data_IF_371904295311
#
_entry.id   IF_371904295311
#
_cell.length_a   1.000
_cell.length_b   1.000
_cell.length_c   1.000
_cell.angle_alpha   90.00
_cell.angle_beta   90.00
_cell.angle_gamma   90.00
#
_symmetry.space_group_name_H-M   'P 1'
#
loop_
_entity.id
_entity.type
_entity.pdbx_description
1 polymer ?
#
# COMPACT_ATOMS: atom_id res chain seq x y z
N UNK A 1 -4.31 -13.39 1.50
CA UNK A 1 -3.59 -12.12 1.00
C UNK A 1 -4.28 -11.08 0.53
N UNK A 2 -4.54 -11.73 -0.95
CA UNK A 2 -5.34 -10.55 -2.49
C UNK A 2 -6.72 -10.21 -1.67
N UNK A 3 -7.60 -11.01 -0.78
CA UNK A 3 -9.04 -10.46 -0.68
C UNK A 3 -8.79 -9.43 0.35
N UNK A 4 -7.45 -8.89 1.34
CA UNK A 4 -7.51 -7.63 2.00
C UNK A 4 -7.37 -6.77 1.09
N UNK A 5 -7.20 -6.68 -0.21
CA UNK A 5 -6.89 -5.17 -1.10
C UNK A 5 -8.75 -4.79 -1.21
N UNK A 6 -9.02 -5.67 -1.55
CA UNK A 6 -10.82 -4.92 -2.16
C UNK A 6 -11.52 -4.40 -0.64
N UNK A 7 -10.93 -4.89 0.55
CA UNK A 7 -11.56 -4.66 1.75
C UNK A 7 -10.67 -2.89 2.53
N UNK A 8 -9.39 -2.57 1.72
CA UNK A 8 -8.50 -1.67 2.46
C UNK A 8 -9.10 -0.52 0.72
N UNK A 9 -8.99 -0.86 -0.27
CA UNK A 9 -9.76 -0.28 -1.42
C UNK A 9 -11.12 0.27 -0.79
N UNK A 10 -12.10 -0.73 -0.31
CA UNK A 10 -13.34 -0.24 0.01
C UNK A 10 -13.54 0.75 1.19
N UNK A 11 -12.99 0.25 2.14
CA UNK A 11 -12.61 1.28 3.46
C UNK A 11 -12.24 2.52 2.85
N UNK A 12 -10.90 2.99 2.08
CA UNK A 12 -10.67 4.10 1.47
C UNK A 12 -11.45 4.81 0.85
N UNK A 13 -12.43 3.95 -0.17
CA UNK A 13 -13.10 4.97 -1.04
C UNK A 13 -14.49 5.53 -0.14
N UNK A 14 -14.75 4.91 0.84
CA UNK A 14 -15.80 4.73 1.78
C UNK A 14 -15.21 6.27 2.68
N UNK A 15 -14.60 5.95 3.23
CA UNK A 15 -13.39 7.74 3.75
C UNK A 15 -13.38 8.39 2.97
N UNK A 16 -13.37 8.55 1.84
CA UNK A 16 -13.07 9.55 1.14
C UNK A 16 -14.37 10.07 0.63
N UNK A 17 -15.26 9.43 0.39
CA UNK A 17 -16.87 10.26 -0.12
C UNK A 17 -17.47 10.87 0.22
N UNK A 18 -17.32 11.47 1.48
CA UNK A 18 -17.54 12.42 2.39
C UNK A 18 -16.63 13.91 1.53
N UNK A 19 -15.77 13.51 1.39
CA UNK A 19 -14.82 15.09 0.55
C UNK A 19 -14.43 14.78 -0.76
N UNK A 20 -15.67 13.63 -1.80
CA UNK A 20 -15.55 13.64 -3.09
C UNK A 20 -14.99 14.86 -3.73
N UNK A 21 -15.91 16.27 -3.25
CA UNK A 21 -15.91 17.43 -4.15
C UNK A 21 -14.86 18.24 -3.97
N UNK A 22 -13.90 18.00 -2.70
CA UNK A 22 -12.33 18.57 -2.54
C UNK A 22 -11.56 17.82 -3.38
N UNK A 23 -12.25 16.67 -4.41
CA UNK A 23 -10.61 15.72 -4.49
C UNK A 23 -11.14 16.38 -6.45
N UNK A 24 -9.53 17.07 -6.52
CA UNK A 24 -9.73 17.48 -7.90
C UNK A 24 -8.92 16.63 -8.88
N UNK A 25 -9.26 16.63 -10.40
CA UNK A 25 -8.53 15.95 -11.44
C UNK A 25 -6.98 16.17 -10.96
N UNK A 26 -6.43 17.07 -10.96
CA UNK A 26 -4.86 17.11 -10.28
C UNK A 26 -4.60 16.28 -9.28
N UNK A 27 -5.49 16.34 -8.07
CA UNK A 27 -4.99 15.36 -6.90
C UNK A 27 -4.93 14.49 -7.70
N UNK A 28 -6.28 13.73 -8.42
CA UNK A 28 -6.53 12.09 -8.95
C UNK A 28 -4.52 12.35 -9.57
N UNK A 29 -4.86 12.81 -10.77
CA UNK A 29 -3.11 13.04 -11.70
C UNK A 29 -1.84 12.55 -10.87
N UNK A 30 -1.93 13.75 -10.02
CA UNK A 30 -0.44 13.70 -9.09
C UNK A 30 -0.25 12.41 -8.26
N UNK A 31 -1.69 11.88 -7.74
CA UNK A 31 -1.47 10.72 -7.31
C UNK A 31 -1.22 9.38 -7.44
N UNK A 32 -1.52 9.62 -9.53
CA UNK A 32 -1.94 8.17 -10.22
C UNK A 32 0.08 8.30 -11.14
N UNK A 33 0.60 9.37 -11.46
CA UNK A 33 1.65 9.40 -11.43
C UNK A 33 2.62 9.07 -10.19
N UNK A 34 2.84 9.44 -8.75
CA UNK A 34 3.32 9.02 -8.05
C UNK A 34 3.06 7.37 -7.65
N UNK A 35 1.96 6.83 -7.45
CA UNK A 35 1.82 5.25 -7.70
C UNK A 35 2.86 4.75 -9.09
N UNK A 36 2.10 5.49 -10.41
CA UNK A 36 3.04 5.02 -11.46
C UNK A 36 4.80 5.02 -11.36
N UNK A 37 5.24 5.91 -10.42
CA UNK A 37 6.44 5.91 -10.01
C UNK A 37 7.08 4.86 -9.37
N UNK A 38 6.60 4.34 -8.50
CA UNK A 38 7.10 3.38 -7.82
C UNK A 38 6.39 1.79 -8.45
N UNK A 39 5.79 1.68 -9.10
CA UNK A 39 5.46 0.36 -9.63
C UNK A 39 6.09 -0.06 -10.95
N UNK A 40 6.37 0.92 -12.13
CA UNK A 40 7.39 1.00 -13.32
C UNK A 40 8.47 0.61 -12.75
N UNK A 41 9.54 0.87 -11.87
CA UNK A 41 10.55 0.45 -10.90
C UNK A 41 10.70 -1.28 -10.84
N UNK A 42 9.18 -1.60 -9.89
CA UNK A 42 8.81 -2.71 -9.07
C UNK A 42 8.79 -3.08 -10.03
N UNK A 43 7.75 -3.76 -11.50
CA UNK A 43 7.56 -4.13 -12.57
C UNK A 43 8.81 -4.69 -13.05
N UNK A 44 9.51 -3.38 -13.77
CA UNK A 44 10.15 -3.29 -14.75
C UNK A 44 11.94 -4.71 -14.05
N UNK A 45 11.85 -4.07 -12.79
CA UNK A 45 12.83 -5.39 -11.70
C UNK A 45 12.17 -6.89 -11.50
N UNK A 46 11.16 -6.76 -11.63
CA UNK A 46 10.33 -8.36 -11.55
C UNK A 46 10.24 -9.08 -12.87
N UNK A 47 10.47 -8.20 -13.94
CA UNK A 47 9.83 -8.43 -15.30
C UNK A 47 11.65 -8.99 -16.01
N UNK A 48 12.58 -8.13 -15.11
CA UNK A 48 13.97 -7.95 -16.26
C UNK A 48 14.99 -9.30 -15.82
N UNK A 49 14.58 -10.29 -15.07
CA UNK A 49 15.05 -11.57 -14.16
C UNK A 49 14.87 -12.60 -15.18
N UNK A 50 15.75 -13.35 -15.84
CA UNK A 50 16.05 -14.84 -16.85
C UNK A 50 15.40 -15.92 -15.97
N UNK A 51 15.04 -15.28 -14.52
CA UNK A 51 14.54 -16.74 -13.65
C UNK A 51 12.94 -16.79 -14.24
N UNK A 52 11.90 -16.23 -14.52
CA UNK A 52 10.56 -15.98 -15.07
C UNK A 52 10.22 -17.15 -16.03
N UNK A 53 11.00 -17.55 -16.33
CA UNK A 53 11.01 -18.86 -17.26
C UNK A 53 10.97 -20.44 -16.74
N UNK A 54 11.51 -20.35 -14.73
CA UNK A 54 11.21 -21.15 -13.90
C UNK A 54 9.95 -21.29 -13.38
N UNK A 55 9.47 -20.27 -13.26
CA UNK A 55 7.93 -20.30 -12.24
C UNK A 55 6.97 -20.72 -13.50
N UNK A 56 5.91 -21.32 -12.57
CA UNK A 56 4.55 -21.67 -12.87
C UNK A 56 3.64 -20.60 -13.09
N UNK A 57 2.92 -20.88 -14.17
CA UNK A 57 1.83 -20.16 -14.79
C UNK A 57 0.72 -19.00 -13.31
N UNK A 58 0.76 -19.93 -12.04
CA UNK A 58 0.31 -19.15 -10.55
C UNK A 58 1.21 -18.45 -10.82
N UNK A 59 2.38 -18.08 -10.21
CA UNK A 59 3.45 -18.00 -9.89
C UNK A 59 3.82 -16.58 -10.27
N UNK A 60 3.86 -16.88 -11.77
CA UNK A 60 3.82 -15.32 -12.82
C UNK A 60 2.70 -14.49 -12.55
N UNK A 61 1.72 -15.01 -12.58
CA UNK A 61 0.15 -13.84 -12.10
C UNK A 61 0.37 -13.42 -10.88
N UNK A 62 0.81 -14.19 -9.74
CA UNK A 62 0.64 -13.38 -8.61
C UNK A 62 2.04 -12.54 -8.65
N UNK A 63 3.33 -13.42 -9.04
CA UNK A 63 4.59 -11.97 -9.12
C UNK A 63 3.89 -10.32 -10.26
N UNK A 64 2.83 -10.19 -10.85
CA UNK A 64 2.54 -9.39 -11.47
C UNK A 64 1.48 -8.64 -10.88
N UNK A 65 0.30 -9.08 -9.93
CA UNK A 65 -0.74 -9.07 -9.70
C UNK A 65 -0.34 -8.02 -8.18
N UNK A 66 0.71 -8.79 -7.47
CA UNK A 66 0.80 -7.95 -6.19
C UNK A 66 1.25 -6.13 -6.10
N UNK A 67 2.06 -6.02 -7.10
CA UNK A 67 2.96 -4.67 -7.37
C UNK A 67 1.50 -3.93 -7.99
N UNK A 68 0.98 -4.59 -8.86
CA UNK A 68 -0.40 -3.49 -9.22
C UNK A 68 -1.56 -3.35 -8.22
N UNK A 69 -1.80 -4.46 -7.66
CA UNK A 69 -2.53 -4.09 -6.47
C UNK A 69 -1.98 -2.91 -5.34
N UNK A 70 -0.85 -3.18 -5.40
CA UNK A 70 -0.34 -2.39 -4.12
C UNK A 70 -0.08 -1.11 -4.76
N UNK A 71 0.05 -0.65 -6.55
CA UNK A 71 0.00 0.47 -7.08
C UNK A 71 -1.44 1.10 -6.93
N UNK A 72 -2.42 0.11 -6.88
CA UNK A 72 -3.93 0.37 -7.04
C UNK A 72 -4.49 1.36 -5.74
N UNK A 73 -4.00 0.84 -4.49
CA UNK A 73 -4.56 1.19 -3.49
C UNK A 73 -3.48 2.59 -2.67
N UNK A 74 -2.27 2.39 -3.79
CA UNK A 74 -1.63 3.32 -2.95
C UNK A 74 -2.03 4.61 -3.67
N UNK A 75 -3.20 4.98 -4.62
CA UNK A 75 -3.58 6.32 -5.36
C UNK A 75 -4.50 6.73 -3.93
N UNK A 76 -5.58 6.38 -3.68
CA UNK A 76 -6.23 6.90 -2.56
C UNK A 76 -6.03 6.95 -1.23
N UNK A 77 -5.01 6.32 -0.79
CA UNK A 77 -3.87 6.75 0.14
C UNK A 77 -3.20 7.80 0.03
N UNK A 78 -2.30 8.21 -0.91
CA UNK A 78 -1.70 9.57 -0.92
C UNK A 78 -3.47 10.19 -1.30
N UNK A 79 -4.12 10.28 -2.10
CA UNK A 79 -5.29 11.42 -1.85
C UNK A 79 -5.90 11.57 -0.62
N UNK A 80 -5.75 10.98 -0.07
CA UNK A 80 -6.11 10.76 1.86
C UNK A 80 -5.13 11.72 2.50
N UNK A 81 -3.94 11.17 2.58
CA UNK A 81 -2.98 12.26 3.12
C UNK A 81 -2.92 13.17 2.62
N UNK A 82 -3.41 13.60 1.71
CA UNK A 82 -3.42 15.15 0.80
C UNK A 82 -4.66 16.14 1.49
N UNK A 83 -5.64 15.14 1.79
CA UNK A 83 -7.12 16.07 1.63
C UNK A 83 -6.85 15.79 3.43
N UNK A 84 -6.42 15.14 3.84
CA UNK A 84 -6.35 15.32 5.76
C UNK A 84 -5.02 15.65 5.96
N UNK A 85 -4.07 16.39 5.59
CA UNK A 85 -2.56 16.59 5.42
C UNK A 85 -2.81 17.50 6.87
N UNK A 86 -4.05 18.34 7.18
CA UNK A 86 -4.28 19.74 8.03
C UNK A 86 -4.83 19.21 9.31
N UNK A 87 -5.61 18.30 8.86
CA UNK A 87 -6.65 17.13 9.78
C UNK A 87 -6.22 16.44 11.21
N UNK A 88 -6.96 16.08 11.74
CA UNK A 88 -6.90 15.65 13.13
C UNK A 88 -7.09 14.33 12.58
N UNK A 89 -7.04 13.58 11.33
CA UNK A 89 -6.76 12.19 10.95
C UNK A 89 -5.64 12.07 10.30
N UNK A 90 -5.23 13.27 10.05
CA UNK A 90 -3.92 13.31 9.17
C UNK A 90 -2.91 12.27 9.45
N UNK A 91 -2.36 12.04 10.85
CA UNK A 91 -1.56 10.72 11.57
C UNK A 91 -2.25 9.67 11.48
N UNK A 92 -3.43 9.40 10.96
CA UNK A 92 -4.02 7.85 9.95
C UNK A 92 -3.37 7.33 9.29
N UNK A 93 -3.36 8.73 8.14
CA UNK A 93 -3.74 8.71 6.63
C UNK A 93 -2.14 8.45 6.05
N UNK A 94 -1.31 9.25 6.76
CA UNK A 94 0.57 9.55 6.78
C UNK A 94 0.40 8.20 7.48
N UNK A 95 0.10 7.51 8.46
CA UNK A 95 0.63 5.90 8.50
C UNK A 95 -0.06 5.11 7.70
N UNK A 96 -0.60 4.93 7.09
CA UNK A 96 -1.46 4.36 6.11
C UNK A 96 -0.67 4.26 4.94
N UNK A 97 -0.11 5.81 4.59
CA UNK A 97 0.68 5.80 3.16
C UNK A 97 1.71 5.43 3.60
N UNK A 98 2.29 5.66 4.38
CA UNK A 98 3.82 4.61 4.46
C UNK A 98 3.70 3.36 4.82
N UNK A 99 2.48 2.74 5.64
CA UNK A 99 2.51 1.19 5.15
C UNK A 99 2.52 0.66 4.18
N UNK A 100 1.87 1.47 3.37
CA UNK A 100 1.51 0.81 1.70
C UNK A 100 2.48 1.13 1.21
N UNK A 101 3.42 2.14 1.29
CA UNK A 101 4.85 2.03 0.47
C UNK A 101 5.82 1.31 0.65
N UNK A 102 6.06 0.75 2.21
CA UNK A 102 6.57 -0.18 2.93
C UNK A 102 6.07 -1.60 2.59
N UNK A 103 4.60 -2.28 2.56
CA UNK A 103 4.44 -3.25 1.84
C UNK A 103 4.68 -3.46 0.29
N UNK A 104 4.40 -2.54 -0.79
CA UNK A 104 4.81 -1.96 -1.81
C UNK A 104 6.47 -2.76 -1.90
N UNK A 105 7.03 -2.20 -0.80
CA UNK A 105 8.61 -2.34 -1.22
C UNK A 105 8.86 -3.41 -0.80
N UNK A 106 8.36 -4.26 0.17
CA UNK A 106 8.19 -5.71 0.96
C UNK A 106 8.32 -7.09 -0.35
N UNK A 107 6.74 -6.87 -1.09
CA UNK A 107 6.15 -7.29 -1.95
C UNK A 107 7.35 -7.92 -3.25
N UNK A 108 7.20 -6.28 -3.58
CA UNK A 108 8.82 -6.26 -4.69
C UNK A 108 9.86 -7.01 -4.28
N UNK A 109 11.01 -6.32 -3.17
CA UNK A 109 11.60 -7.40 -2.48
C UNK A 109 11.46 -9.27 -2.39
N UNK A 110 10.57 -9.17 -2.18
CA UNK A 110 10.12 -10.88 -2.12
C UNK A 110 10.36 -11.43 -2.94
N UNK A 111 9.90 -10.76 -4.06
CA UNK A 111 9.63 -11.02 -5.36
C UNK A 111 11.14 -11.33 -6.33
N UNK A 112 12.12 -10.33 -6.01
CA UNK A 112 13.69 -10.44 -6.71
C UNK A 112 13.82 -11.58 -5.92
N UNK A 113 14.00 -11.57 -4.75
CA UNK A 113 14.49 -12.73 -3.60
C UNK A 113 14.04 -14.29 -3.99
N UNK A 114 12.79 -14.10 -4.22
CA UNK A 114 11.87 -15.21 -4.51
C UNK A 114 12.17 -16.19 -6.11
N UNK A 115 12.64 -15.18 -6.34
CA UNK A 115 13.32 -15.60 -7.80
C UNK A 115 14.89 -16.54 -8.38
N UNK A 116 15.82 -15.57 -7.18
CA UNK A 116 16.84 -16.16 -6.83
C UNK A 116 17.31 -17.05 -5.99
N UNK A 117 16.11 -17.90 -5.72
CA UNK A 117 16.15 -18.82 -4.64
C UNK A 117 16.94 -18.82 -3.50
N UNK A 118 16.83 -17.21 -3.18
CA UNK A 118 17.66 -17.08 -1.99
C UNK A 118 16.57 -16.38 -0.44
N UNK A 119 15.30 -16.81 -0.82
CA UNK A 119 14.15 -16.72 0.17
C UNK A 119 14.40 -17.63 0.93
N UNK A 120 14.30 -17.33 2.40
CA UNK A 120 13.97 -17.68 3.35
C UNK A 120 13.59 -17.25 4.45
N UNK A 121 12.59 -18.34 5.20
CA UNK A 121 12.06 -17.72 6.79
C UNK A 121 12.67 -17.29 7.36
N UNK A 122 12.22 -15.82 7.69
CA UNK A 122 13.50 -14.50 8.83
C UNK A 122 14.41 -14.11 7.85
N UNK A 123 14.12 -13.80 6.49
CA UNK A 123 15.02 -13.63 5.32
C UNK A 123 15.04 -11.81 6.29
N UNK A 124 16.11 -11.04 6.66
CA UNK A 124 16.05 -9.52 6.65
C UNK A 124 15.12 -8.53 5.97
N UNK A 125 14.84 -9.10 5.08
CA UNK A 125 13.75 -8.43 3.87
C UNK A 125 12.18 -8.69 4.44
N UNK A 126 11.28 -9.29 5.73
CA UNK A 126 10.82 -9.39 6.39
C UNK A 126 10.48 -8.45 7.07
N UNK A 127 11.17 -7.39 7.82
CA UNK A 127 11.19 -6.43 8.13
C UNK A 127 10.72 -5.71 7.86
N UNK A 128 10.12 -5.16 6.38
CA UNK A 128 9.49 -4.54 5.56
C UNK A 128 8.07 -4.84 5.89
N UNK A 129 7.91 -6.23 5.99
CA UNK A 129 6.37 -6.64 5.95
C UNK A 129 5.97 -6.00 7.35
N UNK A 130 6.76 -6.17 8.53
CA UNK A 130 6.58 -5.59 10.12
C UNK A 130 6.66 -4.56 9.89
N UNK A 131 7.22 -3.64 9.45
CA UNK A 131 7.55 -2.42 9.57
C UNK A 131 5.84 -1.77 8.98
N UNK A 132 5.57 -1.87 7.54
CA UNK A 132 4.26 -2.15 7.12
C UNK A 132 2.93 -2.25 8.17
N UNK A 133 3.15 -3.20 8.84
CA UNK A 133 1.86 -3.90 9.84
C UNK A 133 2.00 -2.53 10.91
N UNK A 134 3.02 -2.47 11.55
CA UNK A 134 3.23 -1.35 12.39
C UNK A 134 2.55 0.06 12.17
N UNK A 135 2.87 0.29 10.77
CA UNK A 135 2.41 1.34 10.63
C UNK A 135 0.49 2.03 10.33
N UNK A 136 0.38 0.66 9.98
CA UNK A 136 -1.13 0.24 9.65
C UNK A 136 -2.10 0.29 11.58
N UNK A 137 -1.39 -0.41 11.87
CA UNK A 137 -2.05 -0.46 13.36
C UNK A 137 -1.63 0.37 14.37
N UNK A 138 -0.25 1.28 14.03
CA UNK A 138 -0.28 2.94 15.00
C UNK A 138 -1.29 3.95 14.14
N UNK A 139 -1.30 3.76 12.90
CA UNK A 139 -2.31 4.66 12.31
C UNK A 139 -3.91 4.40 12.77
N UNK A 140 -4.07 2.82 12.95
CA UNK A 140 -5.54 2.87 13.21
C UNK A 140 -5.49 2.95 15.05
N UNK A 141 -5.02 2.43 15.54
CA UNK A 141 -4.59 2.63 17.22
C UNK A 141 -4.26 4.47 17.34
N UNK A 142 -4.22 5.14 16.46
CA UNK A 142 -4.20 6.80 17.24
C UNK A 142 -5.73 7.42 16.56
N UNK A 143 -6.47 6.74 15.70
CA UNK A 143 -7.65 7.30 14.89
C UNK A 143 -8.46 6.43 16.29
N UNK A 144 -8.68 5.56 16.56
CA UNK A 144 -9.55 5.05 17.61
C UNK A 144 -9.48 6.32 18.72
N UNK A 145 -8.33 6.42 19.40
CA UNK A 145 -8.02 7.28 20.57
C UNK A 145 -8.50 9.02 20.23
N UNK A 146 -8.32 9.14 19.23
CA UNK A 146 -8.65 10.08 18.40
C UNK A 146 -10.47 10.31 19.06
N UNK A 147 -11.07 9.42 18.58
CA UNK A 147 -12.58 8.97 18.92
C UNK A 147 -12.90 8.89 19.92
N UNK A 148 -12.48 8.45 21.16
CA UNK A 148 -12.67 8.17 22.22
C UNK A 148 -12.71 9.59 23.22
N UNK A 149 -11.58 10.41 22.61
CA UNK A 149 -11.13 11.36 23.80
C UNK A 149 -11.99 12.70 23.45
N UNK A 150 -13.34 12.14 22.10
CA UNK A 150 -14.21 13.53 21.37
C UNK A 150 -15.51 12.69 22.59
N UNK A 151 -15.75 11.69 22.65
CA UNK A 151 -16.58 11.35 23.53
C UNK A 151 -17.94 10.67 22.66
N UNK A 152 -17.31 10.47 21.31
CA UNK A 152 -18.06 9.96 20.03
C UNK A 152 -18.34 8.83 20.88
N UNK A 153 -19.59 8.42 20.78
CA UNK A 153 -19.84 6.75 21.34
C UNK A 153 -20.60 6.73 19.89
N UNK A 154 -19.87 5.33 18.96
CA UNK A 154 -20.46 4.84 18.39
C UNK A 154 -22.33 4.00 18.37
#
# INVERSE_FOLDING_TARGET
WISGYPLFLGFTIFYLKPRRKIITKKIILYSSIASLMLLIPTVYFAVDGDEIESLDDIEIFLFVMYPILNAIILVPAIIATILFFKGEVNLLWTMIMFGTVFLLMADTSYLIFLAEEDHYPGHPLDILYIWSYIFYAFGTFSHINLFKKKGIKH
#
